data_IF_423173619053
#
_entry.id   IF_423173619053
#
_cell.length_a   1.000
_cell.length_b   1.000
_cell.length_c   1.000
_cell.angle_alpha   90.00
_cell.angle_beta   90.00
_cell.angle_gamma   90.00
#
_symmetry.space_group_name_H-M   'P 1'
#
loop_
_entity.id
_entity.type
_entity.pdbx_description
1 polymer ?
#
# COMPACT_ATOMS: atom_id res chain seq x y z
N UNK A 1 -22.15 34.23 -3.66
CA UNK A 1 -21.76 35.11 -2.41
C UNK A 1 -20.35 33.89 -2.10
N UNK A 2 -19.48 33.70 -2.35
CA UNK A 2 -18.45 32.58 -2.21
C UNK A 2 -16.75 33.27 -2.25
N UNK A 3 -16.71 34.37 -2.11
CA UNK A 3 -15.75 35.43 -2.33
C UNK A 3 -14.69 35.44 -0.69
N UNK A 4 -15.26 35.25 0.34
CA UNK A 4 -14.80 35.25 1.71
C UNK A 4 -13.54 34.27 2.27
N UNK A 5 -14.84 33.04 1.89
CA UNK A 5 -14.05 31.58 2.35
C UNK A 5 -12.47 31.30 1.15
N UNK A 6 -12.17 31.54 -0.03
CA UNK A 6 -11.34 32.09 -0.83
C UNK A 6 -9.70 32.47 -0.53
N UNK A 7 -10.29 33.88 0.31
CA UNK A 7 -9.11 34.84 0.51
C UNK A 7 -8.74 34.64 1.70
N UNK A 8 -9.62 33.40 2.90
CA UNK A 8 -8.77 33.08 3.77
C UNK A 8 -8.02 32.28 3.79
N UNK A 9 -8.15 31.37 2.91
CA UNK A 9 -7.15 29.98 2.19
C UNK A 9 -6.24 30.49 1.95
N UNK A 10 -6.40 31.52 1.00
CA UNK A 10 -4.88 31.92 -0.60
C UNK A 10 -4.13 32.46 0.97
N UNK A 11 -4.55 33.33 2.20
CA UNK A 11 -3.87 34.28 3.07
C UNK A 11 -2.76 32.47 3.98
N UNK A 12 -3.77 31.81 4.14
CA UNK A 12 -3.06 31.02 5.17
C UNK A 12 -2.38 30.02 4.20
N UNK A 13 -2.48 29.62 2.97
CA UNK A 13 -1.40 28.44 2.21
C UNK A 13 0.21 29.65 2.49
N UNK A 14 -0.07 31.17 1.68
CA UNK A 14 1.49 31.96 1.62
C UNK A 14 1.81 32.35 2.96
N UNK A 15 1.27 32.21 3.97
CA UNK A 15 2.09 32.13 5.96
C UNK A 15 2.32 30.96 5.63
N UNK A 16 2.43 29.59 5.46
CA UNK A 16 2.42 28.55 5.68
C UNK A 16 4.10 28.67 4.57
N UNK A 17 4.22 29.17 3.66
CA UNK A 17 4.65 28.97 2.91
C UNK A 17 6.00 29.85 2.80
N UNK A 18 5.93 30.81 3.81
CA UNK A 18 6.90 32.20 4.01
C UNK A 18 7.41 31.15 5.48
N UNK A 19 6.56 30.38 6.60
CA UNK A 19 7.29 30.17 7.25
C UNK A 19 8.32 28.86 6.96
N UNK A 20 7.63 28.12 6.13
CA UNK A 20 8.27 27.44 5.53
C UNK A 20 9.87 27.66 5.06
N UNK A 21 10.10 28.45 4.14
CA UNK A 21 10.99 28.96 3.42
C UNK A 21 12.19 29.80 4.71
N UNK A 22 11.61 30.12 5.73
CA UNK A 22 12.13 30.66 7.09
C UNK A 22 12.75 29.84 7.74
N UNK A 23 11.90 28.37 8.06
CA UNK A 23 12.74 27.43 8.86
C UNK A 23 13.73 26.53 7.66
N UNK A 24 13.52 26.19 6.52
CA UNK A 24 14.26 25.13 5.33
C UNK A 24 14.56 26.09 4.40
N UNK A 25 15.99 26.84 4.61
CA UNK A 25 16.48 27.40 3.34
C UNK A 25 16.82 26.48 2.68
N UNK A 26 17.16 27.08 1.15
CA UNK A 26 17.77 26.26 -0.08
C UNK A 26 16.97 25.16 -0.37
N UNK A 27 15.59 25.00 0.27
CA UNK A 27 14.73 23.93 -0.30
C UNK A 27 13.44 24.27 -1.31
N UNK A 28 13.03 23.79 -2.01
CA UNK A 28 12.02 24.18 -2.81
C UNK A 28 10.69 24.11 -2.17
N UNK A 29 10.14 25.03 -1.93
CA UNK A 29 9.04 25.59 -1.16
C UNK A 29 8.12 24.35 -1.40
N UNK A 30 6.74 24.05 -0.84
CA UNK A 30 5.88 23.21 -1.07
C UNK A 30 4.88 23.99 -1.85
N UNK A 31 4.30 23.43 -2.96
CA UNK A 31 2.92 24.04 -3.45
C UNK A 31 1.83 24.13 -2.89
N UNK A 32 1.35 24.68 -2.96
CA UNK A 32 -0.25 25.31 -2.47
C UNK A 32 -1.14 23.98 -2.31
N UNK A 33 -1.70 23.45 -3.31
CA UNK A 33 -2.06 22.02 -3.08
C UNK A 33 -1.61 21.46 -2.13
N UNK A 34 -0.41 20.81 -2.28
CA UNK A 34 0.73 19.68 -1.03
C UNK A 34 0.40 20.67 0.00
N UNK A 35 0.47 21.60 0.40
CA UNK A 35 -0.05 22.15 1.73
C UNK A 35 -1.78 21.65 2.15
N UNK A 36 -2.22 21.89 0.98
CA UNK A 36 -4.01 21.64 1.28
C UNK A 36 -4.21 19.65 1.51
N UNK A 37 -2.97 19.24 0.38
CA UNK A 37 -3.29 17.89 0.88
C UNK A 37 -3.26 17.52 2.25
N UNK A 38 -1.72 18.09 2.46
CA UNK A 38 -1.77 17.60 3.98
C UNK A 38 -2.18 17.93 5.12
N UNK A 39 -2.95 19.54 4.92
CA UNK A 39 -4.11 19.40 6.30
C UNK A 39 -5.01 18.59 5.93
N UNK A 40 -5.41 18.47 4.92
CA UNK A 40 -6.71 17.28 4.74
C UNK A 40 -6.37 16.19 5.37
N UNK A 41 -5.03 15.45 5.11
CA UNK A 41 -4.65 14.08 6.07
C UNK A 41 -4.61 14.41 7.15
N UNK A 42 -3.79 15.30 7.29
CA UNK A 42 -4.25 15.68 9.57
C UNK A 42 -5.30 15.45 9.74
N UNK A 43 -6.38 16.20 9.25
CA UNK A 43 -7.48 15.97 9.57
C UNK A 43 -8.39 15.03 9.74
N UNK A 44 -8.18 14.05 8.60
CA UNK A 44 -8.60 12.73 8.67
C UNK A 44 -8.04 11.73 9.66
N UNK A 45 -6.97 11.54 9.03
CA UNK A 45 -5.88 10.34 9.66
C UNK A 45 -4.81 11.11 11.05
N UNK A 46 -5.10 12.11 11.22
CA UNK A 46 -4.23 12.63 12.49
C UNK A 46 -2.63 12.71 12.06
N UNK A 47 -2.03 12.21 10.56
CA UNK A 47 -0.80 11.95 9.90
C UNK A 47 -0.27 12.30 9.10
N UNK A 48 1.06 13.06 8.59
CA UNK A 48 1.60 13.30 7.88
C UNK A 48 2.00 12.07 6.55
N UNK A 49 2.04 11.11 7.05
CA UNK A 49 2.58 9.87 6.34
C UNK A 49 2.01 9.58 5.47
N UNK A 50 2.76 9.34 4.44
CA UNK A 50 2.16 8.62 3.22
C UNK A 50 1.36 7.20 3.50
N UNK A 51 0.43 7.60 2.40
CA UNK A 51 -0.55 6.01 2.84
C UNK A 51 0.03 4.90 2.10
N UNK A 52 -0.19 3.85 2.26
CA UNK A 52 0.83 2.54 1.78
C UNK A 52 0.19 2.31 0.45
N UNK A 53 1.25 2.37 0.01
CA UNK A 53 1.12 2.06 -1.65
C UNK A 53 0.91 0.94 -2.23
N UNK A 54 -0.04 1.19 -2.65
CA UNK A 54 -0.96 -0.27 -3.12
C UNK A 54 0.29 -0.49 -4.34
N UNK A 55 0.83 -1.97 -3.98
CA UNK A 55 1.87 -2.50 -4.38
C UNK A 55 0.84 -3.03 -5.74
N UNK A 56 1.85 -4.06 -6.59
CA UNK A 56 1.00 -5.12 -7.84
C UNK A 56 0.40 -5.90 -7.15
N UNK A 57 -1.12 -6.19 -7.19
CA UNK A 57 -2.04 -7.19 -6.68
C UNK A 57 -1.38 -8.70 -7.19
N UNK A 58 -1.24 -9.44 -6.30
CA UNK A 58 -0.76 -10.98 -6.07
C UNK A 58 -1.54 -11.82 -6.26
N UNK A 59 -1.96 -12.06 -7.45
CA UNK A 59 -3.45 -12.74 -8.15
C UNK A 59 -3.15 -14.23 -7.61
N UNK A 60 -2.06 -15.10 -7.90
CA UNK A 60 -1.45 -16.18 -7.58
C UNK A 60 -1.37 -16.98 -6.13
N UNK A 61 -1.74 -15.52 -4.94
CA UNK A 61 -1.25 -15.91 -3.94
C UNK A 61 -2.80 -14.70 -3.13
N UNK A 62 -4.27 -15.14 -3.44
CA UNK A 62 -5.34 -14.94 -3.31
C UNK A 62 -5.57 -16.06 -1.87
N UNK A 63 -6.64 -15.09 -1.15
CA UNK A 63 -7.02 -16.19 -0.09
C UNK A 63 -7.64 -17.28 -0.43
N UNK A 64 -8.38 -17.17 -1.62
CA UNK A 64 -8.51 -18.38 -2.36
C UNK A 64 -7.54 -19.56 -2.97
N UNK A 65 -6.83 -19.23 -3.48
CA UNK A 65 -5.77 -19.48 -3.91
C UNK A 65 -4.57 -20.88 -2.64
N UNK A 66 -4.62 -19.51 -1.34
CA UNK A 66 -4.21 -20.52 0.00
C UNK A 66 -4.70 -21.34 0.64
N UNK A 67 -6.33 -21.59 0.66
CA UNK A 67 -7.07 -22.37 0.84
C UNK A 67 -7.15 -23.43 0.07
N UNK A 68 -7.13 -23.35 -0.86
CA UNK A 68 -7.36 -24.79 -2.06
C UNK A 68 -5.39 -25.26 -1.86
N UNK A 69 -4.84 -24.58 -1.78
CA UNK A 69 -3.53 -24.91 -1.62
C UNK A 69 -3.46 -25.90 0.02
N UNK A 70 -3.96 -24.96 0.98
CA UNK A 70 -3.93 -25.86 2.44
C UNK A 70 -4.67 -27.70 2.33
N UNK A 71 -5.65 -27.13 1.80
CA UNK A 71 -6.88 -28.64 1.73
C UNK A 71 -6.51 -29.54 0.91
N UNK A 72 -5.72 -29.23 -0.53
CA UNK A 72 -5.16 -30.13 -1.21
C UNK A 72 -3.58 -30.73 -0.07
N UNK A 73 -2.62 -29.89 0.62
CA UNK A 73 -1.70 -30.68 1.26
C UNK A 73 -2.20 -31.41 2.56
N UNK A 74 -3.40 -31.27 3.35
CA UNK A 74 -3.36 -31.76 4.35
C UNK A 74 -4.20 -33.36 3.38
N UNK A 75 -4.82 -33.32 2.17
CA UNK A 75 -5.76 -34.10 1.43
C UNK A 75 -4.82 -35.53 1.01
N UNK A 76 -3.24 -34.57 0.27
CA UNK A 76 -2.16 -35.64 -0.25
C UNK A 76 -1.32 -34.87 0.16
N UNK A 77 -0.61 -35.18 1.07
CA UNK A 77 0.47 -34.57 1.24
C UNK A 77 2.09 -34.70 0.91
N UNK A 78 1.94 -36.55 0.25
CA UNK A 78 3.13 -36.81 -0.64
C UNK A 78 2.72 -36.27 -1.80
N UNK A 79 2.27 -35.62 -2.62
CA UNK A 79 2.11 -34.94 -3.68
C UNK A 79 3.79 -33.66 -3.92
N UNK A 80 3.91 -34.41 -4.95
CA UNK A 80 4.74 -33.50 -4.82
C UNK A 80 4.94 -32.09 -5.50
N UNK A 81 6.05 -30.76 -5.27
CA UNK A 81 5.20 -29.36 -5.31
C UNK A 81 4.83 -29.18 -7.22
N UNK A 82 5.91 -30.03 -7.82
CA UNK A 82 5.36 -30.19 -9.41
C UNK A 82 4.04 -30.22 -9.69
N UNK A 83 3.34 -31.85 -9.18
CA UNK A 83 2.29 -32.11 -9.57
C UNK A 83 1.38 -31.19 -8.94
N UNK A 84 1.75 -31.20 -8.02
CA UNK A 84 0.26 -30.46 -7.42
C UNK A 84 0.20 -28.76 -7.97
N UNK A 85 1.51 -27.96 -8.28
CA UNK A 85 1.05 -26.85 -8.97
C UNK A 85 0.29 -26.91 -10.32
N UNK A 86 0.95 -27.86 -10.68
CA UNK A 86 0.24 -28.26 -12.60
C UNK A 86 -1.37 -29.18 -12.41
N UNK A 87 -1.78 -29.68 -10.96
CA UNK A 87 -3.09 -29.54 -10.95
C UNK A 87 -3.83 -28.40 -10.42
N UNK A 88 -3.27 -27.70 -9.89
CA UNK A 88 -4.07 -26.53 -9.30
C UNK A 88 -3.78 -25.32 -10.38
N UNK A 89 -3.51 -25.29 -10.98
CA UNK A 89 -3.32 -24.27 -12.60
C UNK A 89 -2.10 -23.45 -12.11
N UNK A 90 -1.30 -23.56 -10.77
CA UNK A 90 -0.35 -22.60 -9.86
C UNK A 90 1.00 -22.64 -10.99
N UNK A 91 2.18 -21.79 -10.91
CA UNK A 91 2.88 -21.63 -11.29
C UNK A 91 3.97 -22.25 -10.02
N UNK A 92 4.90 -23.12 -10.24
CA UNK A 92 5.93 -23.81 -9.52
C UNK A 92 6.17 -22.87 -8.25
N UNK A 93 6.62 -21.72 -8.89
CA UNK A 93 7.14 -20.37 -7.43
C UNK A 93 5.97 -19.89 -6.76
N UNK A 94 4.25 -20.00 -7.78
CA UNK A 94 4.13 -19.39 -6.56
C UNK A 94 3.83 -20.37 -5.82
N UNK A 95 3.59 -21.21 -5.97
CA UNK A 95 2.95 -22.37 -4.80
C UNK A 95 4.16 -22.99 -3.89
N UNK A 96 5.24 -22.65 -4.31
CA UNK A 96 6.31 -23.12 -3.22
C UNK A 96 6.75 -21.52 -2.37
N UNK A 97 5.90 -20.29 -2.84
CA UNK A 97 5.43 -18.76 -1.93
C UNK A 97 4.76 -19.08 -1.29
N UNK A 98 3.49 -20.13 -1.69
CA UNK A 98 2.43 -20.58 -0.61
C UNK A 98 2.74 -21.44 0.35
N UNK A 99 3.52 -22.10 0.22
CA UNK A 99 3.83 -23.72 1.19
C UNK A 99 4.65 -22.71 2.51
N UNK A 100 5.64 -21.87 1.91
CA UNK A 100 6.35 -21.77 2.91
C UNK A 100 6.28 -20.16 3.37
N UNK A 101 5.86 -19.13 2.99
CA UNK A 101 5.38 -17.85 3.73
C UNK A 101 3.53 -17.80 4.43
N UNK A 102 2.66 -18.68 4.16
CA UNK A 102 1.07 -18.58 4.46
C UNK A 102 1.11 -20.04 5.19
N UNK A 103 1.69 -20.84 4.68
CA UNK A 103 1.58 -22.51 5.76
C UNK A 103 2.56 -22.73 6.12
N UNK A 104 3.40 -21.98 6.09
CA UNK A 104 4.92 -21.89 7.15
C UNK A 104 5.76 -23.60 7.09
N UNK A 105 5.57 -24.00 6.02
CA UNK A 105 6.20 -25.31 5.41
C UNK A 105 7.52 -24.95 5.53
N UNK A 106 8.78 -25.90 5.55
CA UNK A 106 9.98 -26.38 5.66
C UNK A 106 10.20 -26.17 4.43
N UNK A 107 11.13 -25.61 3.99
CA UNK A 107 11.90 -25.66 2.02
C UNK A 107 12.25 -27.23 1.97
#
# INVERSE_FOLDING_TARGET
>A
MSTSHESLYSSSVVLAQCEFRRRFPGRPTPNGQTLLRLVARLEETGTTRDASRRGRSRNSRSAENIAVVADDVEMDPGTSTQRRATKLGLSTRSLRQILVKYLKMFP
#
